data_IF_812898630621
#
_entry.id   IF_812898630621
#
_cell.length_a   1.000
_cell.length_b   1.000
_cell.length_c   1.000
_cell.angle_alpha   90.00
_cell.angle_beta   90.00
_cell.angle_gamma   90.00
#
_symmetry.space_group_name_H-M   'P 1'
#
loop_
_entity.id
_entity.type
_entity.pdbx_description
1 polymer ?
#
# COMPACT_ATOMS: atom_id res chain seq x y z
N UNK A 1 -11.18 20.93 -45.18
CA UNK A 1 -10.93 19.79 -44.02
C UNK A 1 -10.56 20.56 -42.92
N UNK A 2 -11.69 20.91 -41.86
CA UNK A 2 -11.60 21.24 -40.58
C UNK A 2 -10.28 20.15 -40.40
N UNK A 3 -9.80 21.07 -38.99
CA UNK A 3 -8.42 20.25 -38.72
C UNK A 3 -9.00 19.20 -37.90
N UNK A 4 -8.84 18.50 -37.44
CA UNK A 4 -8.80 17.41 -35.82
C UNK A 4 -9.08 18.15 -34.61
N UNK A 5 -10.07 18.86 -34.28
CA UNK A 5 -10.21 18.99 -33.29
C UNK A 5 -9.34 18.04 -31.90
N UNK A 6 -8.17 18.94 -31.08
CA UNK A 6 -7.55 17.93 -30.12
C UNK A 6 -8.18 17.50 -29.39
N UNK A 7 -8.48 16.31 -29.15
CA UNK A 7 -9.54 15.11 -28.08
C UNK A 7 -9.25 15.69 -26.63
N UNK A 8 -9.70 17.37 -26.53
CA UNK A 8 -9.26 17.30 -24.76
C UNK A 8 -10.68 16.55 -24.50
N UNK A 9 -10.00 15.45 -23.38
CA UNK A 9 -10.24 14.84 -22.72
C UNK A 9 -11.06 15.59 -21.27
N UNK A 10 -12.12 15.84 -20.43
CA UNK A 10 -11.98 16.88 -19.30
C UNK A 10 -11.54 15.80 -18.22
N UNK A 11 -11.21 16.98 -17.36
CA UNK A 11 -10.35 15.78 -16.01
C UNK A 11 -11.55 14.61 -15.75
N UNK A 12 -12.85 15.01 -15.76
CA UNK A 12 -13.81 14.14 -15.00
C UNK A 12 -13.65 12.79 -16.13
N UNK A 13 -13.79 12.91 -17.62
CA UNK A 13 -13.29 12.10 -18.60
C UNK A 13 -12.33 10.68 -18.09
N UNK A 14 -11.03 11.55 -18.02
CA UNK A 14 -9.71 10.87 -17.57
C UNK A 14 -9.65 10.12 -16.17
N UNK A 15 -10.72 10.55 -15.28
CA UNK A 15 -10.82 9.99 -13.61
C UNK A 15 -11.61 8.57 -14.23
N UNK A 16 -12.57 8.90 -15.07
CA UNK A 16 -13.46 7.60 -14.94
C UNK A 16 -12.93 6.58 -15.91
N UNK A 17 -12.66 6.87 -17.39
CA UNK A 17 -11.54 6.18 -18.09
C UNK A 17 -10.50 5.43 -16.80
N UNK A 18 -9.94 6.08 -16.17
CA UNK A 18 -9.04 5.60 -15.36
C UNK A 18 -9.71 4.86 -14.19
N UNK A 19 -10.48 4.72 -13.41
CA UNK A 19 -11.59 4.34 -13.15
C UNK A 19 -11.75 2.61 -13.72
N UNK A 20 -12.75 2.84 -15.15
CA UNK A 20 -12.72 1.53 -16.00
C UNK A 20 -11.66 0.85 -16.41
N UNK A 21 -11.02 1.36 -16.88
CA UNK A 21 -9.28 0.77 -17.15
C UNK A 21 -8.81 0.29 -15.89
N UNK A 22 -8.37 0.57 -14.54
CA UNK A 22 -8.15 -0.18 -13.27
C UNK A 22 -9.04 -1.31 -13.15
N UNK A 23 -10.50 -1.49 -13.40
CA UNK A 23 -11.52 -2.54 -13.62
C UNK A 23 -11.06 -3.16 -14.21
N UNK A 24 -10.69 -3.07 -15.54
CA UNK A 24 -10.05 -4.07 -16.47
C UNK A 24 -9.20 -4.82 -15.97
N UNK A 25 -7.93 -3.98 -15.18
CA UNK A 25 -6.85 -4.55 -15.02
C UNK A 25 -7.06 -5.85 -13.79
N UNK A 26 -7.71 -5.36 -12.77
CA UNK A 26 -7.91 -5.91 -11.89
C UNK A 26 -8.78 -7.31 -12.55
N UNK A 27 -9.03 -7.48 -13.43
CA UNK A 27 -9.48 -8.64 -13.91
C UNK A 27 -8.83 -9.22 -14.96
N UNK A 28 -7.76 -8.95 -15.10
CA UNK A 28 -6.87 -9.18 -15.90
C UNK A 28 -6.79 -8.98 -17.20
N UNK A 29 -7.83 -8.57 -17.70
CA UNK A 29 -8.27 -7.95 -18.92
C UNK A 29 -7.05 -7.05 -19.95
N UNK A 30 -6.32 -8.10 -19.80
CA UNK A 30 -4.90 -6.89 -21.13
C UNK A 30 -5.42 -6.57 -22.23
N UNK A 31 -6.36 -6.48 -22.81
CA UNK A 31 -6.89 -6.01 -24.00
C UNK A 31 -7.65 -4.88 -23.99
N UNK A 32 -8.92 -4.79 -23.01
CA UNK A 32 -9.36 -3.58 -22.69
C UNK A 32 -8.78 -2.50 -22.00
N UNK A 33 -7.22 -3.30 -20.96
CA UNK A 33 -6.69 -2.14 -20.15
C UNK A 33 -5.78 -1.47 -21.04
N UNK A 34 -5.46 -2.56 -21.93
CA UNK A 34 -3.98 -1.61 -22.95
C UNK A 34 -4.68 -0.83 -23.59
N UNK A 35 -6.39 -0.67 -24.63
CA UNK A 35 -6.99 0.29 -25.11
C UNK A 35 -6.95 1.04 -24.08
N UNK A 36 -7.41 1.38 -23.27
CA UNK A 36 -7.91 2.37 -22.18
C UNK A 36 -6.46 2.96 -21.94
N UNK A 37 -5.30 2.38 -21.23
CA UNK A 37 -4.50 2.85 -20.63
C UNK A 37 -3.32 3.54 -21.60
N UNK A 38 -3.70 2.55 -22.63
CA UNK A 38 -2.77 3.77 -24.35
C UNK A 38 -3.86 5.04 -24.66
N UNK A 39 -4.83 5.03 -24.93
CA UNK A 39 -5.31 5.83 -24.92
C UNK A 39 -4.98 7.34 -23.73
N UNK A 40 -5.37 7.09 -22.53
CA UNK A 40 -4.53 7.95 -21.09
C UNK A 40 -3.46 8.58 -21.08
N UNK A 41 -2.63 7.37 -22.13
CA UNK A 41 -1.08 7.84 -21.91
C UNK A 41 -0.61 8.80 -22.98
N UNK A 42 -1.43 8.70 -23.80
CA UNK A 42 -1.38 9.86 -25.20
C UNK A 42 -1.88 11.35 -24.97
N UNK A 43 -2.88 11.26 -24.05
CA UNK A 43 -3.56 12.44 -23.22
C UNK A 43 -2.83 12.93 -22.15
N UNK A 44 -2.39 12.02 -21.53
CA UNK A 44 -1.52 12.13 -19.98
C UNK A 44 0.26 11.55 -20.04
N UNK A 45 0.88 11.83 -20.62
CA UNK A 45 2.05 10.92 -21.41
C UNK A 45 2.91 10.75 -19.82
N UNK A 46 3.01 12.41 -18.91
CA UNK A 46 3.71 12.46 -17.44
C UNK A 46 3.03 11.49 -16.30
N UNK A 47 2.11 11.08 -16.36
CA UNK A 47 1.24 10.22 -15.65
C UNK A 47 1.17 9.15 -15.32
N UNK A 48 1.57 8.39 -14.08
CA UNK A 48 1.97 7.22 -13.61
C UNK A 48 0.82 6.17 -13.59
N UNK A 49 -0.19 6.43 -13.41
CA UNK A 49 -1.29 5.82 -13.44
C UNK A 49 -1.64 4.96 -15.21
N UNK A 50 -0.99 5.15 -15.97
CA UNK A 50 -1.36 4.72 -17.41
C UNK A 50 -0.90 3.35 -16.93
N UNK A 51 0.67 3.94 -17.19
CA UNK A 51 1.92 2.77 -17.42
C UNK A 51 1.65 1.95 -16.24
N UNK A 52 1.09 2.24 -14.86
CA UNK A 52 0.82 1.24 -13.48
C UNK A 52 -0.38 0.59 -13.83
N UNK A 53 -1.20 1.23 -14.22
CA UNK A 53 -2.62 0.04 -14.81
C UNK A 53 -2.21 -0.62 -16.14
N UNK A 54 -1.61 -0.46 -16.93
CA UNK A 54 -1.27 -1.29 -17.91
C UNK A 54 -0.43 -2.40 -17.08
N UNK A 55 0.69 -2.62 -16.33
CA UNK A 55 1.48 -3.44 -15.69
C UNK A 55 0.96 -4.00 -14.69
N UNK A 56 -0.31 -3.59 -14.05
CA UNK A 56 -1.45 -4.22 -12.98
C UNK A 56 -2.26 -5.66 -13.51
N UNK A 57 -2.63 -5.20 -14.94
CA UNK A 57 -3.16 -5.67 -16.19
C UNK A 57 -2.48 -7.04 -16.53
N UNK A 58 -1.09 -6.48 -16.43
CA UNK A 58 -0.43 -7.86 -16.71
C UNK A 58 0.15 -8.66 -16.26
N UNK A 59 0.19 -8.45 -14.96
CA UNK A 59 0.42 -8.94 -13.76
C UNK A 59 -0.53 -9.75 -13.13
N UNK A 60 -1.67 -9.21 -13.06
CA UNK A 60 -2.33 -10.16 -12.93
C UNK A 60 -3.14 -11.58 -13.86
N UNK A 61 -2.43 -10.74 -15.52
CA UNK A 61 -2.45 -12.06 -16.14
C UNK A 61 -1.65 -13.39 -16.34
N UNK A 62 -0.15 -12.56 -15.27
CA UNK A 62 0.76 -13.49 -14.92
C UNK A 62 1.87 -13.06 -16.10
N UNK A 63 1.39 -12.19 -16.77
CA UNK A 63 2.42 -11.70 -17.87
C UNK A 63 3.48 -10.73 -16.95
N UNK A 64 3.87 -11.07 -16.48
CA UNK A 64 5.02 -10.43 -15.60
C UNK A 64 6.32 -9.72 -16.85
N UNK A 65 6.71 -10.50 -17.49
CA UNK A 65 7.44 -9.69 -18.23
C UNK A 65 7.29 -8.47 -19.39
N UNK A 66 6.23 -9.08 -19.82
CA UNK A 66 5.69 -8.04 -20.40
C UNK A 66 5.38 -6.83 -19.62
N UNK A 67 4.92 -6.86 -17.99
CA UNK A 67 4.79 -5.38 -17.34
C UNK A 67 6.27 -4.59 -17.38
N UNK A 68 7.33 -5.36 -17.27
CA UNK A 68 8.28 -4.73 -17.14
C UNK A 68 9.21 -4.21 -18.31
N UNK A 69 8.73 -4.62 -19.93
CA UNK A 69 8.85 -4.63 -20.99
C UNK A 69 7.89 -2.95 -21.10
N UNK A 70 7.25 -2.96 -20.48
CA UNK A 70 6.22 -1.76 -20.58
C UNK A 70 6.56 -0.67 -19.96
N UNK A 71 7.16 -1.02 -18.38
CA UNK A 71 7.54 0.28 -17.53
C UNK A 71 8.89 0.64 -17.96
N UNK A 72 9.71 -0.45 -18.38
CA UNK A 72 10.87 0.45 -18.77
C UNK A 72 10.77 1.04 -19.91
N UNK A 73 9.89 1.15 -20.64
CA UNK A 73 9.52 2.14 -22.05
C UNK A 73 8.71 3.35 -21.66
N UNK A 74 8.71 3.45 -20.26
CA UNK A 74 7.72 4.77 -19.64
C UNK A 74 8.47 5.81 -19.29
N UNK A 75 7.54 7.09 -19.70
CA UNK A 75 8.44 8.43 -19.83
C UNK A 75 7.41 9.39 -18.76
N UNK A 76 7.01 9.17 -17.40
CA UNK A 76 6.93 10.13 -16.74
C UNK A 76 7.48 10.72 -15.83
N UNK A 77 6.46 11.86 -15.78
CA UNK A 77 7.70 13.04 -14.86
C UNK A 77 8.19 12.77 -13.95
N UNK A 78 9.21 13.77 -13.72
CA UNK A 78 9.79 13.37 -12.54
C UNK A 78 9.70 13.59 -10.92
N UNK A 79 10.39 12.90 -10.30
CA UNK A 79 9.30 12.95 -8.78
C UNK A 79 8.19 11.71 -8.36
N UNK A 80 7.59 11.74 -8.06
CA UNK A 80 5.78 10.69 -7.11
C UNK A 80 5.92 10.00 -8.32
N UNK A 81 5.54 10.61 -9.76
CA UNK A 81 5.51 9.95 -11.00
C UNK A 81 6.06 9.00 -11.44
N UNK A 82 7.53 9.06 -11.47
CA UNK A 82 8.45 8.31 -11.84
C UNK A 82 8.87 6.92 -10.38
N UNK A 83 9.08 7.89 -9.31
CA UNK A 83 9.04 6.74 -8.26
C UNK A 83 7.99 5.72 -8.25
N UNK A 84 6.47 6.03 -8.50
CA UNK A 84 5.54 4.87 -8.84
C UNK A 84 5.91 4.20 -9.89
N UNK A 85 6.22 4.43 -11.22
CA UNK A 85 6.51 3.64 -12.02
C UNK A 85 7.50 2.40 -11.87
N UNK A 86 8.98 3.04 -11.10
CA UNK A 86 10.32 2.52 -10.62
C UNK A 86 9.32 1.24 -9.58
N UNK A 87 8.34 1.71 -8.83
CA UNK A 87 8.10 0.64 -7.96
C UNK A 87 7.48 -0.35 -8.39
N UNK A 88 6.10 -0.11 -9.00
CA UNK A 88 5.90 -1.59 -9.98
C UNK A 88 6.81 -2.18 -10.98
N UNK A 89 7.78 -1.40 -11.59
CA UNK A 89 8.64 -2.27 -12.03
C UNK A 89 9.48 -3.27 -11.27
N UNK A 90 10.21 -2.82 -10.12
CA UNK A 90 10.73 -3.71 -8.90
C UNK A 90 9.63 -4.72 -8.60
N UNK A 91 8.43 -4.55 -8.93
CA UNK A 91 7.73 -5.68 -8.25
C UNK A 91 7.35 -6.57 -9.76
N UNK A 92 6.80 -6.07 -10.63
CA UNK A 92 7.33 -6.87 -11.65
C UNK A 92 8.22 -7.29 -12.18
N UNK A 93 10.15 -7.29 -11.84
CA UNK A 93 11.36 -7.67 -11.54
C UNK A 93 11.11 -9.08 -11.15
N UNK A 94 10.46 -8.66 -9.83
CA UNK A 94 10.29 -9.77 -8.88
C UNK A 94 9.56 -10.65 -9.24
N UNK A 95 8.42 -10.84 -9.84
CA UNK A 95 6.84 -11.15 -10.37
C UNK A 95 7.42 -12.34 -11.83
N UNK A 96 8.45 -11.34 -12.47
CA UNK A 96 9.78 -12.24 -13.63
C UNK A 96 11.03 -12.92 -13.53
N UNK A 97 10.86 -13.47 -11.91
CA UNK A 97 12.19 -14.07 -11.24
C UNK A 97 13.20 -13.50 -11.63
N UNK A 98 13.05 -11.94 -11.55
CA UNK A 98 14.75 -11.26 -11.70
C UNK A 98 14.83 -10.60 -10.76
N UNK A 99 15.16 -11.48 -9.50
CA UNK A 99 15.28 -10.58 -8.19
C UNK A 99 16.46 -9.65 -7.94
N UNK A 100 17.43 -10.10 -8.25
CA UNK A 100 18.53 -9.09 -8.23
C UNK A 100 18.33 -7.52 -8.67
N UNK A 101 18.22 -7.55 -10.25
CA UNK A 101 17.21 -6.38 -10.62
C UNK A 101 16.23 -5.89 -10.18
N UNK A 102 15.46 -6.34 -9.26
CA UNK A 102 14.30 -5.89 -8.76
C UNK A 102 15.05 -5.19 -7.50
N UNK A 103 15.70 -5.77 -6.45
CA UNK A 103 16.43 -5.50 -5.21
C UNK A 103 17.11 -4.27 -5.64
N UNK A 104 17.70 -4.21 -6.77
CA UNK A 104 18.67 -2.88 -7.32
C UNK A 104 17.79 -1.77 -7.66
N UNK A 105 16.34 -1.75 -8.51
CA UNK A 105 15.38 -0.86 -8.81
C UNK A 105 15.12 -0.43 -7.35
N UNK A 106 14.45 -1.37 -6.40
CA UNK A 106 13.67 -1.26 -5.13
C UNK A 106 14.86 -0.69 -4.30
N UNK A 107 15.81 -0.69 -3.91
CA UNK A 107 16.46 -0.27 -3.04
C UNK A 107 17.14 1.55 -3.58
N UNK A 108 17.66 1.35 -4.18
CA UNK A 108 17.80 3.03 -5.52
C UNK A 108 16.31 3.62 -4.95
N UNK A 109 15.51 2.91 -5.13
CA UNK A 109 14.33 3.91 -4.84
C UNK A 109 13.57 4.14 -3.69
N UNK A 110 14.07 3.17 -2.53
CA UNK A 110 13.55 3.28 -1.13
C UNK A 110 14.70 4.63 -0.40
N UNK A 111 15.73 4.44 -1.02
CA UNK A 111 17.41 5.72 -0.47
C UNK A 111 16.36 6.86 -0.06
N UNK A 112 15.82 7.39 0.66
CA UNK A 112 15.47 8.60 0.92
C UNK A 112 16.25 9.22 1.88
N UNK A 113 16.46 10.63 1.11
CA UNK A 113 17.70 11.96 1.84
C UNK A 113 17.03 11.73 3.18
N UNK A 114 17.94 12.20 4.00
CA UNK A 114 17.48 12.54 5.47
C UNK A 114 16.70 13.74 5.57
N UNK A 115 15.39 13.58 6.16
CA UNK A 115 14.83 14.87 6.38
C UNK A 115 13.79 14.98 5.06
N UNK A 116 13.58 14.10 4.21
CA UNK A 116 12.87 14.31 2.79
C UNK A 116 11.62 13.35 3.54
N UNK A 117 10.04 13.50 3.29
CA UNK A 117 8.97 12.63 3.19
C UNK A 117 8.99 11.67 2.18
N UNK A 118 9.19 10.53 2.35
CA UNK A 118 8.88 9.15 1.64
C UNK A 118 7.79 9.45 0.45
N UNK A 119 8.37 9.00 -0.76
CA UNK A 119 6.97 9.08 -1.80
C UNK A 119 6.21 7.93 -1.53
N UNK A 120 4.27 7.53 -2.25
CA UNK A 120 4.31 6.34 -1.97
C UNK A 120 4.93 5.44 -2.81
N UNK A 121 5.80 5.79 -4.10
CA UNK A 121 6.92 4.75 -4.83
C UNK A 121 8.14 4.29 -4.19
N UNK A 122 8.45 5.37 -3.15
CA UNK A 122 9.43 4.54 -2.10
C UNK A 122 8.98 3.98 -0.50
N UNK A 123 7.50 4.20 -0.43
CA UNK A 123 7.00 3.08 0.78
C UNK A 123 6.69 1.90 0.40
N UNK A 124 6.30 2.08 -1.07
CA UNK A 124 5.93 0.51 -1.70
C UNK A 124 7.42 -0.01 -1.69
N UNK A 125 8.33 0.64 -2.56
CA UNK A 125 9.72 -0.30 -2.78
C UNK A 125 10.27 -0.72 -1.27
N UNK A 126 10.06 0.15 -0.12
CA UNK A 126 10.31 -0.62 1.05
C UNK A 126 9.45 -1.74 1.37
N UNK A 127 8.53 -2.02 1.27
CA UNK A 127 7.48 -2.61 1.92
C UNK A 127 7.62 -3.69 0.59
N UNK A 128 8.06 -3.83 -0.83
CA UNK A 128 8.52 -4.77 -1.23
C UNK A 128 9.81 -5.53 -0.66
N UNK A 129 10.66 -4.72 -0.64
CA UNK A 129 12.35 -5.52 0.14
C UNK A 129 11.88 -5.95 1.06
N UNK A 130 10.93 -5.76 2.25
CA UNK A 130 10.53 -6.69 3.45
C UNK A 130 10.78 -5.42 4.31
N UNK A 131 11.01 -4.16 4.02
CA UNK A 131 11.87 -3.08 5.18
C UNK A 131 10.50 -2.78 5.74
N UNK A 132 9.84 -3.37 7.27
CA UNK A 132 8.82 -2.22 7.53
C UNK A 132 8.97 -0.63 7.63
N UNK A 133 7.99 -0.30 7.68
CA UNK A 133 8.08 0.99 7.75
C UNK A 133 8.32 1.26 9.03
N UNK A 134 8.86 2.36 9.29
CA UNK A 134 9.05 2.80 10.97
C UNK A 134 7.23 2.87 11.65
N UNK A 135 6.95 2.39 12.17
CA UNK A 135 5.16 1.97 12.68
C UNK A 135 4.94 3.48 12.89
N UNK A 136 3.91 3.80 12.44
CA UNK A 136 3.01 5.65 12.93
C UNK A 136 3.75 5.82 14.25
N UNK A 137 4.79 6.85 14.26
CA UNK A 137 5.52 7.47 15.16
C UNK A 137 4.08 8.24 16.02
N UNK A 138 3.25 7.17 16.67
CA UNK A 138 2.30 7.97 17.60
C UNK A 138 2.82 8.51 18.97
N UNK A 139 3.11 9.70 18.50
CA UNK A 139 3.68 10.54 20.00
C UNK A 139 2.86 9.87 21.29
N UNK A 140 2.79 8.80 21.43
CA UNK A 140 2.18 8.25 22.78
C UNK A 140 3.54 8.72 23.97
N UNK A 141 3.68 10.49 23.51
CA UNK A 141 4.12 10.88 25.19
C UNK A 141 4.12 10.28 26.17
N UNK A 142 4.01 9.27 27.00
CA UNK A 142 4.28 8.62 28.12
C UNK A 142 4.65 9.55 28.71
N UNK A 143 3.49 10.73 29.67
CA UNK A 143 3.34 11.96 30.20
C UNK A 143 2.77 10.66 31.12
N UNK A 144 3.19 10.25 32.74
CA UNK A 144 3.05 10.18 33.59
C UNK A 144 1.48 9.57 34.06
N UNK A 145 1.44 8.41 34.93
CA UNK A 145 0.59 7.86 35.15
C UNK A 145 -0.18 8.84 36.07
N UNK A 146 -1.40 8.72 35.54
CA UNK A 146 -2.93 9.84 35.73
C UNK A 146 -3.30 9.08 37.30
N UNK A 147 -4.11 10.66 37.84
CA UNK A 147 -4.20 10.42 39.21
C UNK A 147 -5.75 9.62 39.14
N UNK A 148 -6.29 9.83 37.72
CA UNK A 148 -7.41 8.66 37.89
C UNK A 148 -7.26 6.94 37.68
N UNK A 149 -6.16 6.47 37.29
CA UNK A 149 -5.84 5.13 37.41
C UNK A 149 -5.33 5.14 38.64
N UNK A 150 -4.75 5.59 39.75
CA UNK A 150 -4.73 5.52 41.18
C UNK A 150 -6.13 5.51 41.72
N UNK A 151 -6.54 6.68 41.91
CA UNK A 151 -7.64 6.95 42.36
C UNK A 151 -9.10 5.75 42.17
N UNK A 152 -8.84 5.30 40.88
CA UNK A 152 -9.29 3.60 40.45
C UNK A 152 -9.28 2.65 40.85
N UNK A 153 -7.54 2.34 41.45
CA UNK A 153 -7.22 1.38 42.12
C UNK A 153 -7.36 1.55 43.66
N UNK A 154 -7.69 2.58 44.11
CA UNK A 154 -7.88 2.80 45.33
C UNK A 154 -9.40 2.62 45.62
N UNK A 155 -10.67 2.78 44.80
CA UNK A 155 -11.83 2.70 44.99
C UNK A 155 -12.06 0.81 44.69
N UNK A 156 -10.99 0.11 44.27
CA UNK A 156 -11.57 -1.06 44.14
C UNK A 156 -11.17 -2.06 45.18
N UNK A 157 -9.87 -1.15 45.96
CA UNK A 157 -9.22 -2.16 47.34
C UNK A 157 -10.04 -1.95 48.61
N UNK A 158 -11.19 -0.99 48.49
CA UNK A 158 -11.49 -0.81 49.93
C UNK A 158 -13.24 -0.28 50.03
N UNK A 159 -13.74 -1.26 49.46
CA UNK A 159 -14.93 -1.71 49.59
C UNK A 159 -15.38 -2.01 50.44
N UNK A 160 -16.45 -1.87 51.21
CA UNK A 160 -16.54 -2.22 52.41
C UNK A 160 -18.29 -2.71 52.04
N UNK A 161 -18.19 -4.31 52.53
CA UNK A 161 -19.35 -5.07 52.18
C UNK A 161 -19.37 -5.98 51.16
N UNK A 162 -18.50 -6.90 50.55
CA UNK A 162 -19.35 -8.21 49.85
C UNK A 162 -19.80 -9.15 50.88
N UNK A 163 -20.70 -9.78 50.23
CA UNK A 163 -21.71 -10.99 50.88
C UNK A 163 -20.76 -12.10 50.69
N UNK A 164 -20.73 -12.85 52.30
CA UNK A 164 -20.04 -14.05 52.34
C UNK A 164 -21.24 -15.49 52.46
N UNK A 165 -20.54 -16.13 50.76
CA UNK A 165 -21.13 -17.04 50.72
C UNK A 165 -20.36 -18.20 50.86
N UNK A 166 -20.87 -18.43 51.90
CA UNK A 166 -19.39 -19.90 52.36
C UNK A 166 -19.72 -20.97 51.79
N UNK A 167 -18.38 -21.69 52.03
CA UNK A 167 -18.65 -23.43 51.21
C UNK A 167 -17.77 -23.98 52.03
N UNK A 168 -18.71 -23.97 53.73
CA UNK A 168 -17.69 -24.61 54.19
C UNK A 168 -18.69 -26.15 54.03
N UNK A 169 -17.97 -27.47 53.99
CA UNK A 169 -17.19 -28.27 54.54
C UNK A 169 -16.47 -29.22 54.29
N UNK A 170 -15.30 -29.43 54.67
CA UNK A 170 -14.27 -30.53 55.38
C UNK A 170 -14.08 -31.26 54.54
N UNK A 171 -12.76 -31.99 54.63
CA UNK A 171 -11.72 -33.21 54.62
C UNK A 171 -12.10 -34.15 55.84
N UNK A 172 -11.65 -35.52 54.84
CA UNK A 172 -11.38 -36.42 55.60
C UNK A 172 -12.80 -37.95 55.69
N UNK A 173 -11.86 -39.07 54.82
CA UNK A 173 -11.26 -40.40 55.33
C UNK A 173 -12.51 -41.25 55.79
N UNK A 174 -12.43 -42.18 55.70
CA UNK A 174 -12.27 -43.61 56.17
C UNK A 174 -13.95 -44.30 56.37
N UNK A 175 -14.62 -45.25 56.39
CA UNK A 175 -14.22 -46.30 56.80
C UNK A 175 -15.85 -47.13 56.32
N UNK A 176 -15.03 -48.41 56.31
CA UNK A 176 -15.92 -50.00 55.57
C UNK A 176 -17.19 -49.94 54.32
#
# INVERSE_FOLDING_TARGET
>A
MPDPQPLLLETEDVQLLTRIGFIAAGRADVKRAEVIFGALSRVRPERAFAYVGLAVACLNAGRAAEAVAHLEKAQPAAGEESDMVRAFLGLSLQLDARASEATRVLRQLASTPEGAEPTEGAALAKRLLGEALPAPTTFLTSHQGSAAQRAAQDAINNLPGSPSWTSSTRQHSHQQ
#
